data_IF_039260662893
#
_entry.id   IF_039260662893
#
_cell.length_a   1.000
_cell.length_b   1.000
_cell.length_c   1.000
_cell.angle_alpha   90.00
_cell.angle_beta   90.00
_cell.angle_gamma   90.00
#
_symmetry.space_group_name_H-M   'P 1'
#
loop_
_entity.id
_entity.type
_entity.pdbx_description
1 polymer ?
#
# COMPACT_ATOMS: atom_id res chain seq x y z
N UNK A 1 -34.87 33.46 30.12
CA UNK A 1 -35.49 31.73 29.89
C UNK A 1 -35.10 32.30 28.25
N UNK A 2 -34.17 30.99 27.88
CA UNK A 2 -32.87 30.75 26.62
C UNK A 2 -33.33 29.25 26.25
N UNK A 3 -33.60 28.64 26.22
CA UNK A 3 -33.22 27.22 25.68
C UNK A 3 -32.21 27.37 24.59
N UNK A 4 -30.93 26.82 24.74
CA UNK A 4 -29.87 26.93 23.61
C UNK A 4 -30.16 25.39 23.10
N UNK A 5 -30.21 25.97 21.44
CA UNK A 5 -30.15 25.02 20.24
C UNK A 5 -29.14 24.04 21.00
N UNK A 6 -29.15 22.46 21.12
CA UNK A 6 -28.22 21.73 20.44
C UNK A 6 -27.66 21.68 19.30
N UNK A 7 -26.44 22.07 18.86
CA UNK A 7 -26.31 21.89 17.40
C UNK A 7 -26.37 20.43 17.25
N UNK A 8 -26.51 19.61 16.43
CA UNK A 8 -26.12 18.24 15.40
C UNK A 8 -25.03 18.53 15.19
N UNK A 9 -24.21 17.59 15.80
CA UNK A 9 -22.76 16.86 15.05
C UNK A 9 -23.06 16.33 14.15
N UNK A 10 -22.39 16.43 12.87
CA UNK A 10 -22.97 15.65 11.21
C UNK A 10 -22.27 14.24 12.05
N UNK A 11 -23.14 13.33 12.06
CA UNK A 11 -22.56 11.65 12.31
C UNK A 11 -21.80 11.11 10.66
N UNK A 12 -21.02 11.10 11.24
CA UNK A 12 -19.91 10.48 10.13
C UNK A 12 -20.57 9.49 9.19
N UNK A 13 -21.28 9.82 8.33
CA UNK A 13 -21.90 8.53 7.60
C UNK A 13 -20.61 7.48 7.37
N UNK A 14 -21.64 6.21 8.21
CA UNK A 14 -20.82 5.03 7.76
C UNK A 14 -21.41 4.68 6.66
N UNK A 15 -20.64 4.82 5.44
CA UNK A 15 -20.83 4.62 4.12
C UNK A 15 -20.11 2.83 4.04
N UNK A 16 -20.84 2.27 2.91
CA UNK A 16 -20.26 1.14 3.20
C UNK A 16 -19.22 1.28 2.28
N UNK A 17 -18.22 -0.50 1.72
CA UNK A 17 -17.03 -0.03 1.42
C UNK A 17 -17.38 -0.01 -0.34
N UNK A 18 -16.83 0.88 -0.83
CA UNK A 18 -17.31 0.91 -2.37
C UNK A 18 -16.82 -0.10 -3.50
N UNK A 19 -17.47 -0.68 -4.30
CA UNK A 19 -16.75 -1.78 -5.67
C UNK A 19 -14.95 -1.76 -5.71
N UNK A 20 -14.24 0.01 -5.72
CA UNK A 20 -13.39 0.09 -5.98
C UNK A 20 -12.73 0.08 -4.74
N UNK A 21 -12.94 -0.28 -3.97
CA UNK A 21 -12.02 0.02 -1.94
C UNK A 21 -12.05 -1.99 -2.03
N UNK A 22 -12.57 -2.48 -2.55
CA UNK A 22 -12.69 -4.00 -2.56
C UNK A 22 -11.83 -4.50 -3.75
N UNK A 23 -11.99 -3.79 -4.73
CA UNK A 23 -10.96 -4.55 -6.02
C UNK A 23 -9.37 -4.04 -5.25
N UNK A 24 -9.59 -2.68 -4.95
CA UNK A 24 -7.75 -2.27 -4.34
C UNK A 24 -7.55 -3.41 -3.63
N UNK A 25 -8.04 -3.71 -2.11
CA UNK A 25 -8.19 -4.49 -0.92
C UNK A 25 -7.99 -5.96 -1.82
N UNK A 26 -8.17 -6.28 -2.86
CA UNK A 26 -7.59 -7.85 -3.75
C UNK A 26 -6.22 -7.43 -4.08
N UNK A 27 -6.16 -6.61 -5.10
CA UNK A 27 -4.62 -5.98 -5.59
C UNK A 27 -3.61 -5.77 -4.75
N UNK A 28 -4.21 -5.31 -3.63
CA UNK A 28 -2.49 -5.16 -2.84
C UNK A 28 -2.40 -6.28 -1.86
N UNK A 29 -3.58 -7.22 -1.64
CA UNK A 29 -3.47 -8.71 -1.19
C UNK A 29 -2.36 -9.30 -2.04
N UNK A 30 -3.08 -9.74 -3.31
CA UNK A 30 -2.08 -10.13 -4.17
C UNK A 30 -1.07 -9.72 -4.99
N UNK A 31 -0.62 -8.38 -4.41
CA UNK A 31 0.32 -7.75 -4.89
C UNK A 31 1.48 -8.33 -3.52
N UNK A 32 1.22 -8.25 -2.11
CA UNK A 32 1.79 -8.51 -1.36
C UNK A 32 2.29 -10.24 -1.35
N UNK A 33 1.30 -11.24 -1.94
CA UNK A 33 1.92 -12.77 -2.04
C UNK A 33 2.52 -12.74 -3.18
N UNK A 34 2.34 -11.71 -4.36
CA UNK A 34 3.27 -11.61 -4.99
C UNK A 34 4.92 -11.47 -4.79
N UNK A 35 5.11 -10.45 -4.12
CA UNK A 35 6.34 -9.60 -3.51
C UNK A 35 6.98 -10.40 -2.73
N UNK A 36 6.25 -11.11 -1.22
CA UNK A 36 6.77 -12.27 -1.06
C UNK A 36 7.46 -13.15 -0.72
N UNK A 37 7.07 -13.91 -2.49
CA UNK A 37 7.81 -15.01 -3.02
C UNK A 37 9.55 -14.65 -3.30
N UNK A 38 10.12 -13.33 -3.48
CA UNK A 38 10.78 -12.58 -3.53
C UNK A 38 11.40 -12.40 -2.59
N UNK A 39 11.53 -13.00 -1.27
CA UNK A 39 12.02 -12.82 0.20
C UNK A 39 12.08 -11.75 1.08
N UNK A 40 12.76 -11.16 1.62
CA UNK A 40 13.34 -10.25 2.66
C UNK A 40 14.45 -9.54 2.06
N UNK A 41 14.79 -8.09 2.33
CA UNK A 41 15.94 -7.23 2.09
C UNK A 41 15.90 -7.08 0.42
N UNK A 42 14.72 -6.90 -0.15
CA UNK A 42 14.52 -6.25 -1.50
C UNK A 42 14.39 -5.05 -1.55
N UNK A 43 14.12 -4.43 -2.71
CA UNK A 43 14.40 -3.07 -3.11
C UNK A 43 13.10 -2.64 -2.70
N UNK A 44 12.70 -1.83 -2.93
CA UNK A 44 11.27 -0.42 -3.11
C UNK A 44 10.94 -1.26 -4.43
N UNK A 45 9.53 -1.55 -4.54
CA UNK A 45 8.80 -2.20 -5.47
C UNK A 45 7.84 -0.93 -5.75
N UNK A 46 7.39 -0.30 -7.16
CA UNK A 46 6.14 0.51 -7.08
C UNK A 46 5.43 0.02 -8.45
N UNK A 47 4.24 -0.09 -8.20
CA UNK A 47 3.18 -0.44 -9.21
C UNK A 47 2.33 0.22 -9.83
N UNK A 48 1.98 0.74 -10.96
CA UNK A 48 0.72 1.69 -11.44
C UNK A 48 -0.69 -0.21 -11.49
N UNK A 49 -1.90 0.82 -11.26
CA UNK A 49 -2.85 0.13 -10.84
C UNK A 49 -3.57 0.39 -11.75
N UNK A 50 -4.20 -0.65 -12.86
CA UNK A 50 -5.08 0.11 -14.13
C UNK A 50 -6.14 -0.99 -13.94
N UNK A 51 -7.54 -0.43 -14.54
CA UNK A 51 -8.56 -1.47 -14.25
C UNK A 51 -8.24 -2.54 -15.90
N UNK A 52 -8.54 -3.43 -15.56
CA UNK A 52 -8.49 -4.29 -16.89
C UNK A 52 -9.26 -4.78 -17.62
N UNK A 53 -10.36 -4.37 -17.30
CA UNK A 53 -11.99 -3.63 -18.41
C UNK A 53 -11.17 -2.64 -19.64
N UNK A 54 -10.47 -1.60 -19.02
CA UNK A 54 -10.44 -0.17 -19.76
C UNK A 54 -8.83 -0.82 -20.76
N UNK A 55 -8.10 -0.96 -19.90
CA UNK A 55 -6.96 -1.46 -20.11
C UNK A 55 -7.16 -2.71 -21.70
N UNK A 56 -8.25 -3.71 -21.73
CA UNK A 56 -8.57 -4.12 -22.98
C UNK A 56 -9.45 -3.79 -23.91
N UNK A 57 -10.08 -2.55 -23.30
CA UNK A 57 -10.59 -1.64 -24.38
C UNK A 57 -10.15 -1.42 -25.32
N UNK A 58 -8.69 -0.32 -24.55
CA UNK A 58 -7.81 0.80 -25.33
C UNK A 58 -6.85 -0.33 -25.87
N UNK A 59 -6.26 -0.91 -26.03
CA UNK A 59 -5.82 -2.16 -26.70
C UNK A 59 -6.03 -3.82 -26.28
N UNK A 60 -7.03 -4.20 -27.45
CA UNK A 60 -7.47 -5.45 -27.20
C UNK A 60 -6.29 -6.48 -27.43
N UNK A 61 -5.22 -6.28 -28.12
CA UNK A 61 -4.30 -6.98 -28.25
C UNK A 61 -3.38 -7.68 -26.88
N UNK A 62 -3.51 -7.10 -25.56
CA UNK A 62 -3.38 -7.70 -24.28
C UNK A 62 -4.27 -8.78 -23.92
N UNK A 63 -5.56 -8.79 -24.29
CA UNK A 63 -6.10 -10.51 -24.03
C UNK A 63 -5.34 -11.94 -24.76
N UNK A 64 -4.11 -11.75 -25.82
CA UNK A 64 -3.68 -12.51 -25.75
C UNK A 64 -1.92 -12.68 -25.01
N UNK A 65 -2.11 -11.84 -24.19
CA UNK A 65 -1.26 -11.49 -23.36
C UNK A 65 -1.25 -12.10 -21.97
N UNK A 66 -2.70 -11.99 -21.67
CA UNK A 66 -3.00 -12.72 -19.82
C UNK A 66 -3.32 -13.58 -20.46
N UNK A 67 -3.75 -13.87 -18.65
CA UNK A 67 -4.45 -15.34 -18.28
C UNK A 67 -5.46 -15.39 -19.31
N UNK A 68 -6.24 -16.42 -20.00
CA UNK A 68 -7.70 -16.21 -19.97
C UNK A 68 -8.55 -15.80 -18.74
N UNK A 69 -8.44 -16.64 -17.91
CA UNK A 69 -8.93 -16.03 -16.84
C UNK A 69 -9.35 -14.88 -16.37
N UNK A 70 -8.30 -13.97 -16.27
CA UNK A 70 -7.88 -12.80 -16.35
C UNK A 70 -9.01 -11.80 -17.18
N UNK A 71 -9.09 -12.50 -18.49
CA UNK A 71 -9.79 -11.59 -19.67
C UNK A 71 -11.08 -12.13 -19.25
N UNK A 72 -11.93 -13.12 -18.42
CA UNK A 72 -13.04 -13.46 -17.57
C UNK A 72 -13.32 -12.78 -17.14
N UNK A 73 -12.59 -12.80 -15.93
CA UNK A 73 -12.92 -11.67 -14.81
C UNK A 73 -13.15 -10.30 -15.11
N UNK A 74 -12.53 -9.68 -15.80
CA UNK A 74 -12.61 -8.59 -16.46
C UNK A 74 -13.95 -8.34 -17.11
N UNK A 75 -14.42 -9.42 -17.78
CA UNK A 75 -15.72 -8.83 -18.09
C UNK A 75 -16.45 -9.05 -17.18
N UNK A 76 -16.52 -9.47 -16.09
CA UNK A 76 -17.75 -9.72 -14.92
C UNK A 76 -17.63 -8.76 -13.76
N UNK A 77 -16.04 -8.21 -13.57
CA UNK A 77 -16.16 -7.41 -12.22
C UNK A 77 -15.26 -5.94 -13.07
N UNK A 78 -15.72 -5.11 -14.11
CA UNK A 78 -15.26 -3.91 -14.38
C UNK A 78 -13.97 -3.10 -13.21
N UNK A 79 -14.29 -3.49 -12.02
CA UNK A 79 -13.18 -2.68 -11.14
C UNK A 79 -12.14 -3.33 -10.60
N UNK A 80 -11.97 -4.74 -11.70
CA UNK A 80 -10.95 -5.65 -11.31
C UNK A 80 -9.78 -4.91 -11.96
N UNK A 81 -8.44 -4.82 -10.64
CA UNK A 81 -7.42 -3.68 -11.11
C UNK A 81 -6.09 -5.30 -11.46
N UNK A 82 -5.27 -4.49 -12.66
CA UNK A 82 -4.10 -5.29 -12.58
C UNK A 82 -2.75 -4.20 -12.50
N UNK A 83 -2.04 -4.98 -11.95
CA UNK A 83 -0.69 -4.43 -11.50
C UNK A 83 0.51 -4.65 -12.69
N UNK A 84 0.85 -3.14 -12.67
CA UNK A 84 1.86 -3.25 -13.36
C UNK A 84 3.26 -3.07 -12.51
N UNK A 85 4.29 -3.95 -12.73
CA UNK A 85 5.25 -3.60 -11.65
C UNK A 85 6.26 -2.42 -12.79
N UNK A 86 6.89 -1.39 -11.74
CA UNK A 86 7.72 -0.51 -12.60
C UNK A 86 9.13 -0.32 -12.29
N UNK A 87 9.59 -0.31 -13.86
CA UNK A 87 11.14 -1.06 -13.67
C UNK A 87 11.67 0.73 -13.82
N UNK A 88 13.44 0.68 -13.65
CA UNK A 88 14.04 1.76 -14.07
C UNK A 88 13.60 3.23 -12.87
N UNK A 89 12.95 2.85 -11.83
CA UNK A 89 12.64 4.14 -11.28
C UNK A 89 14.05 4.76 -11.00
N UNK A 90 13.66 6.40 -10.98
CA UNK A 90 14.41 7.71 -10.98
C UNK A 90 15.12 7.26 -9.45
N UNK A 91 16.99 7.76 -9.43
CA UNK A 91 17.08 7.20 -8.55
C UNK A 91 16.56 8.66 -7.25
N UNK A 92 16.39 8.20 -6.16
CA UNK A 92 15.92 8.99 -5.27
C UNK A 92 16.60 9.34 -4.01
N UNK A 93 16.68 9.97 -2.82
CA UNK A 93 17.57 10.32 -1.77
C UNK A 93 17.04 9.50 -0.43
N UNK A 94 15.32 9.68 -0.79
CA UNK A 94 14.62 8.74 0.04
C UNK A 94 12.95 8.82 -0.50
N UNK A 95 12.20 7.93 -0.27
CA UNK A 95 10.70 7.62 -0.73
C UNK A 95 10.14 8.66 -1.31
N UNK A 96 9.68 9.92 -0.34
CA UNK A 96 9.31 10.97 -0.21
C UNK A 96 9.41 11.48 -2.22
N UNK A 97 10.75 11.48 -2.15
CA UNK A 97 11.68 11.97 -3.49
C UNK A 97 11.31 11.33 -4.51
N UNK A 98 11.36 9.83 -4.17
CA UNK A 98 10.73 9.48 -5.20
C UNK A 98 9.77 9.26 -5.69
N UNK A 99 8.41 9.33 -4.91
CA UNK A 99 7.23 9.75 -5.08
C UNK A 99 7.26 10.71 -5.55
N UNK A 100 7.16 11.72 -5.47
CA UNK A 100 7.43 12.96 -6.12
C UNK A 100 7.85 13.47 -7.52
N UNK A 101 8.75 12.12 -7.88
CA UNK A 101 9.04 12.24 -9.25
C UNK A 101 8.40 11.43 -10.25
N UNK A 102 7.27 9.95 -9.77
CA UNK A 102 6.61 10.02 -10.38
C UNK A 102 5.55 10.59 -10.77
N UNK A 103 5.35 10.54 -12.05
CA UNK A 103 4.34 11.07 -12.67
C UNK A 103 3.25 9.86 -13.54
N UNK A 104 2.10 9.53 -13.43
CA UNK A 104 1.07 8.89 -13.61
C UNK A 104 0.22 9.22 -14.89
N UNK A 105 0.08 8.30 -15.95
CA UNK A 105 -0.72 8.88 -17.09
C UNK A 105 -2.25 8.74 -16.44
N UNK A 106 -3.26 9.31 -17.47
CA UNK A 106 -4.41 9.59 -17.00
C UNK A 106 -5.29 8.20 -16.91
N UNK A 107 -4.58 6.99 -17.70
CA UNK A 107 -5.03 5.35 -18.38
C UNK A 107 -4.96 4.58 -16.74
N UNK A 108 -3.94 5.13 -15.98
CA UNK A 108 -3.75 4.61 -14.64
C UNK A 108 -4.53 5.16 -13.57
N UNK A 109 -5.75 4.62 -12.92
CA UNK A 109 -6.47 4.11 -12.13
C UNK A 109 -5.55 4.55 -10.71
N UNK A 110 -5.07 4.21 -10.19
CA UNK A 110 -4.13 4.03 -8.67
C UNK A 110 -2.82 4.03 -8.93
N UNK A 111 -1.92 3.72 -7.54
CA UNK A 111 -0.32 2.94 -7.41
C UNK A 111 -0.45 2.34 -6.18
N UNK A 112 0.81 1.55 -6.42
CA UNK A 112 0.94 0.34 -5.26
C UNK A 112 2.07 0.63 -4.67
N UNK A 113 2.63 0.55 -3.40
CA UNK A 113 3.96 0.75 -3.49
C UNK A 113 4.43 -0.69 -2.30
N UNK A 114 5.61 -1.46 -2.47
CA UNK A 114 5.91 -2.28 -1.90
C UNK A 114 7.43 -1.53 -1.16
N UNK A 115 7.59 -2.03 0.72
CA UNK A 115 8.83 -1.13 1.05
C UNK A 115 8.72 -2.08 2.56
N UNK A 116 10.22 -2.04 2.91
CA UNK A 116 10.88 -2.73 4.02
C UNK A 116 10.90 -1.47 5.00
N UNK A 117 10.42 -1.67 6.35
CA UNK A 117 11.10 -0.69 7.46
C UNK A 117 11.07 -1.48 8.62
N UNK A 118 11.85 -0.90 9.70
CA UNK A 118 12.22 -1.32 11.04
C UNK A 118 11.20 -0.93 11.52
N UNK A 119 9.94 -1.29 12.47
CA UNK A 119 9.37 -0.66 13.26
C UNK A 119 10.06 -1.10 14.69
N UNK A 120 9.91 0.03 15.43
CA UNK A 120 9.95 -0.17 17.17
C UNK A 120 8.68 -0.04 18.02
N UNK A 121 8.84 -0.03 19.10
CA UNK A 121 7.57 0.16 19.84
C UNK A 121 7.66 1.54 20.34
N UNK A 122 6.71 2.47 20.58
CA UNK A 122 6.86 4.30 20.72
C UNK A 122 7.45 4.29 21.99
N UNK A 123 7.68 3.35 22.51
CA UNK A 123 9.04 3.96 23.95
C UNK A 123 9.95 3.70 23.62
N UNK A 124 11.00 2.80 22.67
CA UNK A 124 12.03 2.68 22.13
C UNK A 124 12.01 3.83 20.99
N UNK A 125 11.03 4.77 20.74
CA UNK A 125 11.29 5.66 19.48
C UNK A 125 11.45 6.73 20.52
N UNK A 126 11.12 7.00 21.12
CA UNK A 126 11.19 7.91 22.70
C UNK A 126 12.37 8.03 22.88
N UNK A 127 12.50 7.07 23.61
CA UNK A 127 14.05 6.38 24.10
C UNK A 127 15.53 7.13 23.24
N UNK A 128 14.94 6.42 21.86
CA UNK A 128 16.46 6.89 20.65
C UNK A 128 16.30 8.21 20.86
N UNK A 129 15.07 8.86 20.54
CA UNK A 129 14.70 10.73 20.51
C UNK A 129 15.87 11.45 21.71
N UNK A 130 16.01 10.82 22.76
CA UNK A 130 16.77 11.37 24.12
C UNK A 130 18.35 11.23 23.65
N UNK A 131 18.44 10.23 22.87
CA UNK A 131 20.40 10.18 22.51
C UNK A 131 20.51 11.21 21.19
N UNK A 132 21.48 12.05 21.83
CA UNK A 132 22.20 13.61 21.18
C UNK A 132 22.99 12.86 19.84
N UNK A 133 23.81 11.75 20.54
CA UNK A 133 24.63 11.10 19.33
C UNK A 133 24.14 10.08 18.58
N UNK A 134 24.41 11.13 17.17
CA UNK A 134 23.77 10.01 16.13
C UNK A 134 24.26 8.72 15.73
N UNK A 135 25.19 8.33 15.96
CA UNK A 135 25.88 6.91 15.83
C UNK A 135 25.59 5.98 17.02
N UNK A 136 25.46 6.18 18.20
CA UNK A 136 24.87 5.77 19.82
C UNK A 136 23.37 5.93 19.01
N UNK A 137 22.52 6.59 18.76
CA UNK A 137 21.33 6.53 18.42
C UNK A 137 20.79 5.28 17.50
N UNK A 138 21.98 5.41 16.12
CA UNK A 138 21.44 3.97 14.90
C UNK A 138 22.15 2.89 15.59
N UNK A 139 22.71 2.86 16.57
CA UNK A 139 23.31 1.38 16.96
C UNK A 139 22.04 0.82 18.06
N UNK A 140 21.58 1.86 18.95
CA UNK A 140 20.40 2.00 19.87
C UNK A 140 18.63 1.13 19.03
N UNK A 141 18.97 1.70 18.00
CA UNK A 141 17.65 1.81 16.83
C UNK A 141 17.85 0.24 16.46
N UNK A 142 19.23 -0.27 16.01
CA UNK A 142 19.43 -1.29 15.12
C UNK A 142 19.48 -2.50 15.74
N UNK A 143 20.11 -2.64 17.31
CA UNK A 143 20.18 -3.29 18.34
C UNK A 143 18.95 -3.68 19.37
N UNK A 144 17.64 -2.58 19.12
CA UNK A 144 16.59 -3.09 20.50
C UNK A 144 16.01 -3.91 19.93
N UNK A 145 15.84 -4.93 21.16
CA UNK A 145 15.35 -6.40 21.49
C UNK A 145 13.77 -6.42 20.62
N UNK A 146 12.86 -5.60 20.69
CA UNK A 146 11.98 -5.22 20.16
C UNK A 146 11.67 -4.64 19.12
N UNK A 147 12.74 -4.60 17.98
CA UNK A 147 12.75 -4.10 16.26
C UNK A 147 11.89 -5.33 15.77
N UNK A 148 11.16 -4.78 14.70
CA UNK A 148 10.79 -5.77 14.06
C UNK A 148 10.98 -5.16 12.99
N UNK A 149 11.48 -5.84 11.79
CA UNK A 149 11.02 -5.59 10.56
C UNK A 149 9.82 -6.17 9.45
N UNK A 150 9.06 -5.24 8.97
CA UNK A 150 7.93 -5.15 8.30
C UNK A 150 7.84 -5.05 6.99
N UNK A 151 7.13 -5.81 5.67
CA UNK A 151 7.26 -5.47 4.80
C UNK A 151 5.40 -4.43 4.30
N UNK A 152 5.34 -3.83 3.87
CA UNK A 152 4.23 -2.70 4.03
C UNK A 152 4.11 -2.84 2.09
N UNK A 153 2.40 -3.49 2.07
CA UNK A 153 2.12 -2.96 0.61
C UNK A 153 1.04 -1.97 0.25
N UNK A 154 1.16 -0.75 0.17
CA UNK A 154 0.00 -0.20 0.35
C UNK A 154 -0.04 0.35 -1.27
N UNK A 155 -1.85 0.38 -1.30
CA UNK A 155 -2.15 1.29 -2.33
C UNK A 155 -3.09 2.00 -2.47
N UNK A 156 -3.18 3.01 -3.54
CA UNK A 156 -3.98 4.17 -3.24
C UNK A 156 -4.71 3.95 -4.87
N UNK A 157 -5.86 4.68 -4.87
CA UNK A 157 -6.43 5.35 -6.47
C UNK A 157 -6.65 6.67 -6.36
N UNK A 158 -7.18 6.69 -7.75
CA UNK A 158 -7.27 8.63 -7.37
C UNK A 158 -8.59 8.69 -7.48
N UNK A 159 -9.94 8.28 -6.85
CA UNK A 159 -10.78 8.11 -5.94
C UNK A 159 -10.52 8.37 -4.12
N UNK A 160 -9.27 8.07 -3.81
CA UNK A 160 -9.19 8.26 -2.34
C UNK A 160 -9.16 7.04 -1.80
N UNK A 161 -9.62 5.78 -2.32
CA UNK A 161 -9.49 4.60 -1.45
C UNK A 161 -8.15 4.29 -1.51
N UNK A 162 -8.06 3.83 0.04
CA UNK A 162 -6.19 3.18 0.16
C UNK A 162 -6.69 1.83 0.84
N UNK A 163 -5.60 1.11 1.14
CA UNK A 163 -5.48 -0.52 1.45
C UNK A 163 -4.29 -0.43 1.80
N UNK A 164 -3.93 -1.28 2.84
CA UNK A 164 -2.70 -1.60 3.23
C UNK A 164 -2.38 -2.82 3.61
N UNK A 165 -1.17 -4.09 3.04
CA UNK A 165 -0.84 -5.25 3.66
C UNK A 165 0.24 -5.00 4.91
N UNK A 166 0.46 -6.13 5.75
CA UNK A 166 1.53 -5.69 6.31
C UNK A 166 2.16 -7.38 6.99
N UNK A 167 2.90 -7.14 6.85
CA UNK A 167 3.90 -8.56 6.74
C UNK A 167 4.82 -8.32 7.74
N UNK A 168 4.98 -9.21 8.80
CA UNK A 168 6.14 -9.20 9.41
C UNK A 168 7.17 -10.13 9.70
N UNK A 169 8.20 -10.36 9.85
CA UNK A 169 9.19 -10.98 9.35
C UNK A 169 9.32 -11.94 10.56
N UNK A 170 8.88 -11.89 11.81
CA UNK A 170 8.88 -12.73 12.76
C UNK A 170 7.54 -14.01 12.47
N UNK A 171 6.90 -12.77 11.65
CA UNK A 171 5.53 -14.02 11.65
C UNK A 171 5.60 -13.99 9.86
N UNK A 172 6.25 -14.63 9.39
CA UNK A 172 6.10 -14.67 7.95
C UNK A 172 5.32 -15.40 7.15
N UNK A 173 3.95 -16.32 7.39
CA UNK A 173 3.08 -16.78 6.94
C UNK A 173 1.90 -15.67 6.49
N UNK A 174 1.71 -17.05 5.29
CA UNK A 174 0.37 -15.69 4.72
C UNK A 174 -0.71 -15.67 5.52
N UNK A 175 -1.33 -16.23 6.00
CA UNK A 175 -2.11 -16.20 7.50
C UNK A 175 -1.90 -15.10 8.35
N UNK A 176 -0.93 -14.75 9.05
CA UNK A 176 -0.52 -13.50 10.03
C UNK A 176 -0.51 -12.29 8.99
N UNK A 177 -0.58 -12.05 7.85
CA UNK A 177 -0.61 -10.69 7.23
C UNK A 177 -1.66 -10.19 7.49
N UNK A 178 -1.47 -8.44 8.50
CA UNK A 178 -2.49 -7.59 8.70
C UNK A 178 -2.70 -6.73 7.76
N UNK A 179 -4.16 -6.59 7.23
CA UNK A 179 -4.40 -5.94 6.47
C UNK A 179 -5.73 -4.80 6.54
N UNK A 180 -5.67 -3.67 6.24
CA UNK A 180 -6.84 -2.88 6.52
C UNK A 180 -6.20 -1.21 5.75
N UNK A 181 -7.22 -0.69 5.77
CA UNK A 181 -7.22 0.88 5.33
C UNK A 181 -6.60 2.04 5.96
N UNK A 182 -6.26 1.70 7.57
CA UNK A 182 -5.80 2.73 8.49
C UNK A 182 -4.85 2.00 9.51
N UNK A 183 -4.01 1.24 8.40
CA UNK A 183 -2.79 0.67 9.03
C UNK A 183 -1.98 1.56 8.98
N UNK A 184 -2.20 2.63 7.91
CA UNK A 184 -0.54 3.51 7.71
C UNK A 184 -0.91 4.47 8.56
N UNK A 185 -0.31 5.48 8.86
CA UNK A 185 -0.57 7.10 9.20
C UNK A 185 -0.31 7.67 8.59
N UNK A 186 -1.35 8.36 7.70
CA UNK A 186 -1.33 9.34 6.81
C UNK A 186 -0.17 10.30 7.09
#
# INVERSE_FOLDING_TARGET
MGLKECKNLPMTSNESPSEAHFALARAVVELEEHVSTRGWDGPTSVFALVRTADALANDPSLAQLLPAQVVQDAQQDPQLLMSIEQDGLPEAVDLEDLLAQLAWPAEVDGAALSVERSVLPPQAEQAAGAISDDDERLAFLANHPEREDVRMVVGVLRGGESWCALRMRSHDEATQVVQGSDLVPG
#
